data_IF_564418537722
#
_entry.id   IF_564418537722
#
_cell.length_a   1.000
_cell.length_b   1.000
_cell.length_c   1.000
_cell.angle_alpha   90.00
_cell.angle_beta   90.00
_cell.angle_gamma   90.00
#
_symmetry.space_group_name_H-M   'P 1'
#
loop_
_entity.id
_entity.type
_entity.pdbx_description
1 polymer ?
#
# COMPACT_ATOMS: atom_id res chain seq x y z
N UNK A 1 29.77 17.92 15.45
CA UNK A 1 28.61 17.56 14.74
C UNK A 1 27.78 17.52 14.15
N UNK A 2 28.56 16.95 12.61
CA UNK A 2 26.94 17.44 11.68
C UNK A 2 25.64 17.27 12.49
N UNK A 3 24.58 18.26 12.63
CA UNK A 3 23.35 17.95 13.21
C UNK A 3 22.68 17.71 12.37
N UNK A 4 22.12 16.38 13.05
CA UNK A 4 21.07 16.06 12.04
C UNK A 4 19.17 16.55 11.64
N UNK A 5 18.81 17.17 11.42
CA UNK A 5 17.56 17.83 11.66
C UNK A 5 16.47 16.84 10.60
N UNK A 6 15.46 16.73 11.22
CA UNK A 6 13.85 16.06 11.18
C UNK A 6 12.49 17.55 10.66
N UNK A 7 12.04 17.35 9.41
CA UNK A 7 11.12 18.32 9.59
C UNK A 7 9.87 17.63 8.80
N UNK A 8 8.94 16.72 9.60
CA UNK A 8 7.73 15.96 9.00
C UNK A 8 6.99 17.12 8.48
N UNK A 9 6.94 17.45 7.05
CA UNK A 9 6.46 18.11 6.00
C UNK A 9 4.71 17.26 5.93
N UNK A 10 3.96 15.86 6.43
CA UNK A 10 3.28 15.31 6.36
C UNK A 10 3.40 13.83 7.43
N UNK A 11 2.45 13.42 7.46
CA UNK A 11 2.30 12.45 8.90
C UNK A 11 3.02 12.39 9.87
N UNK A 12 3.04 14.32 10.60
CA UNK A 12 3.65 14.11 11.67
C UNK A 12 2.27 14.68 12.51
N UNK A 13 2.20 13.65 13.49
CA UNK A 13 0.65 13.36 14.65
C UNK A 13 -0.69 13.06 13.60
N UNK A 14 -0.17 12.29 12.64
CA UNK A 14 -1.30 12.13 11.46
C UNK A 14 -0.96 10.93 10.63
N UNK A 15 -2.19 10.22 10.37
CA UNK A 15 -1.68 8.89 9.44
C UNK A 15 -2.29 9.47 7.97
N UNK A 16 -1.37 9.09 6.65
CA UNK A 16 -1.81 9.92 5.24
C UNK A 16 -0.55 10.91 5.07
N UNK A 17 -0.19 11.12 3.53
CA UNK A 17 0.80 12.78 3.38
C UNK A 17 2.07 12.52 3.81
N UNK A 18 2.48 11.04 3.88
CA UNK A 18 4.30 10.50 4.70
C UNK A 18 4.49 11.71 3.49
N UNK A 19 5.29 12.02 4.46
CA UNK A 19 6.68 13.20 3.04
C UNK A 19 7.60 13.88 4.92
N UNK A 20 8.84 13.48 5.02
CA UNK A 20 9.68 13.44 5.74
C UNK A 20 11.08 14.46 5.30
N UNK A 21 11.20 15.13 5.42
CA UNK A 21 12.41 16.13 5.27
C UNK A 21 13.88 15.91 6.04
N UNK A 22 14.61 15.00 6.28
CA UNK A 22 15.66 15.11 6.60
C UNK A 22 16.68 16.03 6.07
N UNK A 23 17.67 16.62 6.53
CA UNK A 23 19.11 17.77 6.46
C UNK A 23 20.20 16.89 7.06
N UNK A 24 21.06 16.66 6.61
CA UNK A 24 22.21 15.42 7.48
C UNK A 24 23.09 15.47 6.78
N UNK A 25 24.57 16.28 6.90
CA UNK A 25 25.95 16.63 6.68
C UNK A 25 25.46 17.76 5.23
N UNK A 26 24.60 18.34 5.57
CA UNK A 26 24.32 19.64 4.21
C UNK A 26 23.90 18.90 3.41
N UNK A 27 23.23 17.87 3.42
CA UNK A 27 22.53 17.10 2.34
C UNK A 27 21.10 17.17 2.73
N UNK A 28 20.13 17.13 1.36
CA UNK A 28 18.30 17.35 2.00
C UNK A 28 17.69 16.07 0.86
N UNK A 29 17.42 15.58 2.07
CA UNK A 29 16.90 13.91 1.69
C UNK A 29 15.37 14.42 1.89
N UNK A 30 14.02 14.13 0.69
CA UNK A 30 12.82 13.94 0.78
C UNK A 30 12.57 12.61 1.05
N UNK A 31 11.58 12.04 2.30
CA UNK A 31 11.44 10.44 2.38
C UNK A 31 9.64 10.42 1.93
N UNK A 32 9.50 9.65 1.15
CA UNK A 32 7.85 9.64 0.49
C UNK A 32 7.30 10.85 0.47
N UNK A 33 6.49 10.56 -0.30
CA UNK A 33 5.68 11.91 -0.88
C UNK A 33 4.38 11.64 -1.18
N UNK A 34 3.35 11.30 0.00
CA UNK A 34 2.28 10.83 0.26
C UNK A 34 1.01 12.41 0.09
N UNK A 35 -0.16 11.41 0.10
CA UNK A 35 -1.33 11.98 -0.21
C UNK A 35 -2.18 11.54 0.69
N UNK A 36 -3.61 12.47 1.86
CA UNK A 36 -4.31 12.39 2.74
C UNK A 36 -5.70 11.99 2.24
N UNK A 37 -6.03 10.72 2.05
CA UNK A 37 -7.09 9.91 1.19
C UNK A 37 -8.64 10.76 1.94
N UNK A 38 -8.41 11.52 3.21
CA UNK A 38 -9.22 12.12 3.43
C UNK A 38 -9.63 13.47 3.44
N UNK A 39 -8.76 13.80 2.67
CA UNK A 39 -9.21 16.08 2.15
C UNK A 39 -9.27 15.97 0.44
N UNK A 40 -10.23 16.48 0.36
CA UNK A 40 -10.72 17.31 -0.96
C UNK A 40 -9.86 18.21 -1.05
N UNK A 41 -9.58 18.95 -0.18
CA UNK A 41 -8.61 20.07 -0.29
C UNK A 41 -7.02 20.21 -0.41
N UNK A 42 -6.41 20.70 -0.63
CA UNK A 42 -5.06 21.13 -0.20
C UNK A 42 -4.16 20.57 0.65
N UNK A 43 -4.98 20.68 1.78
CA UNK A 43 -4.45 19.71 3.08
C UNK A 43 -3.97 18.03 2.37
N UNK A 44 -4.41 17.55 1.59
CA UNK A 44 -4.22 16.50 1.01
C UNK A 44 -2.72 16.23 0.79
N UNK A 45 -2.27 17.35 0.51
CA UNK A 45 -0.81 17.07 0.03
C UNK A 45 0.09 17.53 1.52
N UNK A 46 1.68 17.31 1.45
CA UNK A 46 2.80 17.91 2.32
C UNK A 46 2.78 19.17 1.90
N UNK A 47 3.22 19.71 2.95
CA UNK A 47 3.23 21.19 2.79
C UNK A 47 4.88 21.52 2.31
N UNK A 48 4.73 21.71 0.84
CA UNK A 48 5.94 21.86 -0.12
C UNK A 48 6.34 23.13 0.41
N UNK A 49 5.13 24.40 0.29
CA UNK A 49 5.73 25.61 0.76
C UNK A 49 6.96 26.27 2.01
N UNK A 50 7.09 25.17 2.89
CA UNK A 50 8.63 24.80 3.59
C UNK A 50 9.46 24.73 2.99
N UNK A 51 10.01 24.39 1.71
CA UNK A 51 11.14 24.03 1.38
C UNK A 51 11.30 25.16 -0.40
N UNK A 52 9.76 25.27 -1.39
CA UNK A 52 9.76 25.66 -1.86
C UNK A 52 9.93 27.60 -1.98
N UNK A 53 9.95 28.30 -0.53
CA UNK A 53 9.94 29.54 -0.35
C UNK A 53 10.70 30.68 -1.16
N UNK A 54 11.69 29.69 -1.26
CA UNK A 54 12.85 30.33 -2.62
C UNK A 54 13.61 29.18 -3.43
N UNK A 55 13.08 29.45 -5.02
CA UNK A 55 13.55 29.07 -6.12
C UNK A 55 12.95 27.15 -6.04
N UNK A 56 13.13 26.54 -6.79
CA UNK A 56 13.17 25.06 -7.50
C UNK A 56 13.27 23.98 -6.43
N UNK A 57 12.58 22.98 -5.74
CA UNK A 57 12.73 22.31 -5.53
C UNK A 57 13.93 21.49 -5.58
N UNK A 58 14.53 21.27 -6.98
CA UNK A 58 15.29 20.29 -7.20
C UNK A 58 16.82 20.81 -6.85
N UNK A 59 16.68 22.14 -6.68
CA UNK A 59 17.75 23.27 -6.20
C UNK A 59 18.33 22.89 -4.32
N UNK A 60 17.24 22.58 -4.01
CA UNK A 60 17.02 22.55 -2.49
C UNK A 60 17.01 20.62 -1.83
N UNK A 61 17.22 19.72 -2.71
CA UNK A 61 16.80 18.70 -2.65
C UNK A 61 17.48 17.50 -3.32
N UNK A 62 18.69 16.49 -2.58
CA UNK A 62 19.57 15.63 -3.35
C UNK A 62 18.84 14.61 -4.24
N UNK A 63 18.02 14.47 -3.43
CA UNK A 63 17.00 13.11 -3.70
C UNK A 63 15.91 13.08 -2.78
N UNK A 64 14.55 12.14 -3.45
CA UNK A 64 13.10 11.76 -3.19
C UNK A 64 13.67 9.73 -2.88
N UNK A 65 13.08 9.80 -1.56
CA UNK A 65 13.24 7.84 -1.29
C UNK A 65 11.68 7.92 -1.34
N UNK A 66 11.07 6.80 -1.93
CA UNK A 66 9.82 6.45 -2.05
C UNK A 66 9.95 4.36 -1.25
N UNK A 67 9.47 4.21 -0.14
CA UNK A 67 8.96 3.23 0.75
C UNK A 67 8.26 2.26 -0.16
N UNK A 68 6.94 2.67 -0.69
CA UNK A 68 6.27 1.59 -0.89
C UNK A 68 5.58 2.40 -1.68
N UNK A 69 4.60 1.98 -2.77
CA UNK A 69 3.73 2.45 -3.57
C UNK A 69 1.96 2.65 -2.67
N UNK A 70 1.74 2.67 -1.92
CA UNK A 70 0.74 3.28 -0.82
C UNK A 70 0.36 4.92 -1.84
N UNK A 71 -1.08 5.49 -1.53
CA UNK A 71 -0.64 6.43 -1.79
C UNK A 71 -0.72 7.22 -1.21
N UNK A 72 -0.67 7.30 0.19
CA UNK A 72 -0.01 8.22 1.45
C UNK A 72 1.62 8.16 1.76
N UNK A 73 2.23 7.27 0.65
CA UNK A 73 3.26 7.34 0.61
C UNK A 73 4.27 7.81 -1.01
N UNK A 74 3.29 7.57 -2.14
CA UNK A 74 3.60 8.39 -3.00
C UNK A 74 2.86 8.80 -3.95
N UNK A 75 1.11 9.38 -3.47
CA UNK A 75 0.10 9.81 -4.06
C UNK A 75 0.65 10.80 -4.35
N UNK A 76 1.23 12.06 -4.28
CA UNK A 76 1.76 13.58 -3.86
C UNK A 76 2.72 13.36 -4.93
N UNK A 77 3.32 12.52 -5.48
CA UNK A 77 4.44 12.45 -6.36
C UNK A 77 4.24 13.02 -7.64
N UNK A 78 3.47 13.31 -8.34
CA UNK A 78 3.97 13.86 -9.41
C UNK A 78 2.89 15.11 -9.33
N UNK A 79 2.16 15.45 -8.16
CA UNK A 79 1.85 17.00 -7.46
C UNK A 79 3.50 17.49 -7.75
N UNK A 80 3.95 16.70 -7.13
CA UNK A 80 5.62 17.61 -6.17
C UNK A 80 6.23 17.66 -7.64
N UNK A 81 6.52 16.73 -8.34
CA UNK A 81 7.23 16.71 -9.72
C UNK A 81 6.70 17.62 -10.67
N UNK A 82 5.83 17.14 -11.12
CA UNK A 82 5.71 18.21 -12.32
C UNK A 82 4.41 19.31 -12.15
N UNK A 83 3.81 19.57 -11.05
CA UNK A 83 3.32 21.21 -10.33
C UNK A 83 3.80 21.80 -9.90
N UNK A 84 4.43 21.19 -9.06
CA UNK A 84 5.49 22.39 -7.70
C UNK A 84 7.06 22.56 -8.26
N UNK A 85 7.06 21.46 -9.11
CA UNK A 85 8.70 21.33 -9.91
C UNK A 85 9.72 21.00 -9.24
N UNK A 86 10.12 19.76 -9.66
CA UNK A 86 11.12 18.83 -9.30
C UNK A 86 11.88 17.84 -10.51
N UNK A 87 12.96 17.75 -10.54
CA UNK A 87 13.28 17.50 -11.62
C UNK A 87 14.64 16.28 -11.39
N UNK A 88 15.45 16.33 -9.97
CA UNK A 88 15.95 15.45 -9.12
C UNK A 88 15.41 14.04 -8.98
N UNK A 89 16.95 13.45 -8.87
CA UNK A 89 16.41 11.73 -8.80
C UNK A 89 15.39 11.46 -7.73
N UNK A 90 14.48 10.41 -8.07
CA UNK A 90 13.73 9.34 -7.42
C UNK A 90 14.37 8.27 -6.92
N UNK A 91 14.46 7.78 -5.69
CA UNK A 91 14.58 6.47 -5.66
C UNK A 91 13.44 5.51 -5.45
N UNK A 92 13.16 4.17 -5.45
CA UNK A 92 12.28 3.22 -4.98
C UNK A 92 12.69 1.80 -5.79
N UNK A 93 11.85 0.92 -4.87
CA UNK A 93 12.26 -0.49 -5.35
C UNK A 93 11.93 -0.62 -6.76
N UNK A 94 12.40 -2.12 -7.80
CA UNK A 94 11.49 -2.68 -8.66
C UNK A 94 10.17 -2.45 -8.67
N UNK A 95 9.28 -3.30 -7.81
CA UNK A 95 7.59 -3.50 -7.64
C UNK A 95 7.06 -2.04 -7.83
N UNK A 96 8.11 -1.21 -6.36
CA UNK A 96 6.89 0.15 -6.46
C UNK A 96 6.73 1.02 -7.60
N UNK A 97 8.32 0.92 -8.30
CA UNK A 97 7.93 1.64 -9.60
C UNK A 97 6.88 0.92 -11.12
N UNK A 98 7.06 -0.42 -10.94
CA UNK A 98 5.80 -1.19 -11.32
C UNK A 98 4.25 -0.49 -11.29
N UNK A 99 3.94 -0.73 -9.80
CA UNK A 99 2.67 -0.45 -9.51
C UNK A 99 2.44 0.92 -9.29
N UNK A 100 3.02 1.71 -8.52
CA UNK A 100 2.79 3.38 -8.47
C UNK A 100 2.09 4.01 -9.24
N UNK A 101 2.11 3.71 -11.04
CA UNK A 101 1.66 4.29 -11.71
C UNK A 101 0.59 3.98 -12.10
N UNK A 102 0.11 2.76 -11.80
CA UNK A 102 -1.23 1.95 -11.82
C UNK A 102 -2.50 2.68 -10.59
N UNK A 103 -1.74 2.56 -9.50
CA UNK A 103 -2.24 3.26 -8.40
C UNK A 103 -2.62 4.55 -8.45
N UNK A 104 -1.85 5.50 -8.81
CA UNK A 104 -1.85 7.06 -9.06
C UNK A 104 -2.98 7.20 -10.38
N UNK A 105 -3.29 6.38 -11.35
CA UNK A 105 -3.70 6.55 -12.52
C UNK A 105 -5.31 6.28 -12.03
N UNK A 106 -5.49 5.07 -11.08
CA UNK A 106 -6.23 4.35 -10.77
C UNK A 106 -7.68 6.11 -10.09
N UNK A 107 -6.44 5.99 -9.05
CA UNK A 107 -7.32 7.68 -7.99
C UNK A 107 -7.29 8.61 -8.99
N UNK A 108 -6.56 8.74 -10.09
CA UNK A 108 -6.70 9.86 -11.18
C UNK A 108 -7.97 9.54 -11.91
N UNK A 109 -8.66 8.57 -12.24
CA UNK A 109 -9.67 8.27 -12.84
C UNK A 109 -11.30 8.58 -12.05
N UNK A 110 -10.59 8.05 -10.55
CA UNK A 110 -12.10 8.40 -9.44
C UNK A 110 -11.74 10.06 -9.47
N UNK A 111 -10.87 10.72 -8.79
CA UNK A 111 -10.63 11.76 -8.73
C UNK A 111 -11.33 12.98 -9.87
N UNK A 112 -10.74 12.80 -10.77
CA UNK A 112 -11.06 13.23 -12.28
C UNK A 112 -12.46 12.70 -12.56
N UNK A 113 -12.68 11.75 -12.92
CA UNK A 113 -14.01 11.57 -14.41
C UNK A 113 -15.23 11.30 -13.11
N UNK A 114 -15.20 11.20 -11.87
CA UNK A 114 -16.18 10.63 -10.79
C UNK A 114 -16.51 12.05 -9.51
N UNK A 115 -15.29 12.52 -9.30
CA UNK A 115 -15.86 13.82 -8.57
C UNK A 115 -15.54 15.51 -9.28
N UNK A 116 -14.99 15.48 -10.74
CA UNK A 116 -15.52 16.55 -11.30
C UNK A 116 -13.89 17.23 -11.28
N UNK A 117 -12.58 16.90 -10.43
CA UNK A 117 -11.96 17.78 -9.92
C UNK A 117 -10.72 18.43 -11.11
N UNK A 118 -10.35 19.78 -11.83
CA UNK A 118 -9.93 19.78 -12.67
C UNK A 118 -8.24 20.07 -12.44
N UNK A 119 -7.84 20.59 -11.45
CA UNK A 119 -7.10 21.14 -10.86
C UNK A 119 -5.89 19.86 -10.53
N UNK A 120 -5.96 18.97 -11.19
CA UNK A 120 -5.21 17.61 -10.89
C UNK A 120 -4.33 16.95 -11.41
N UNK A 121 -2.98 16.09 -11.65
CA UNK A 121 -2.14 15.79 -11.97
C UNK A 121 -2.46 14.43 -13.52
N UNK A 122 -2.40 14.85 -14.51
CA UNK A 122 -2.66 14.12 -15.77
C UNK A 122 -2.27 12.89 -16.01
N UNK A 123 -2.32 11.62 -17.30
CA UNK A 123 -1.76 10.87 -16.89
C UNK A 123 -0.32 10.62 -17.92
N UNK A 124 -0.22 12.07 -18.32
CA UNK A 124 1.28 12.16 -18.75
C UNK A 124 1.89 12.77 -17.73
N UNK A 125 1.81 13.33 -16.56
CA UNK A 125 3.10 14.06 -15.76
C UNK A 125 3.02 12.83 -14.88
N UNK A 126 2.11 11.32 -14.80
CA UNK A 126 2.32 10.32 -14.12
C UNK A 126 3.93 9.55 -14.40
N UNK A 127 3.89 9.38 -15.82
CA UNK A 127 4.73 9.14 -17.10
C UNK A 127 6.00 9.68 -16.89
N UNK A 128 5.80 10.86 -17.10
CA UNK A 128 6.89 11.61 -16.57
C UNK A 128 7.82 11.69 -15.09
N UNK A 129 7.05 12.34 -14.21
CA UNK A 129 7.07 11.82 -12.46
C UNK A 129 7.96 10.07 -12.81
N UNK A 130 7.33 9.62 -13.46
CA UNK A 130 8.26 7.68 -13.67
C UNK A 130 9.50 7.84 -13.91
N UNK A 131 9.74 8.49 -15.10
CA UNK A 131 10.68 8.78 -16.16
C UNK A 131 12.35 9.40 -15.15
N UNK A 132 11.43 9.96 -13.97
CA UNK A 132 12.55 10.60 -13.00
C UNK A 132 13.02 9.42 -11.63
N UNK A 133 12.50 8.22 -11.91
CA UNK A 133 12.84 7.07 -11.20
C UNK A 133 13.76 6.34 -11.21
N UNK A 134 14.62 6.72 -10.33
CA UNK A 134 15.98 4.93 -10.37
C UNK A 134 15.54 3.89 -9.60
N UNK A 135 15.68 2.80 -10.07
CA UNK A 135 15.06 1.83 -9.10
C UNK A 135 16.39 1.00 -8.43
N UNK A 136 16.16 1.06 -7.27
CA UNK A 136 17.18 0.29 -5.80
C UNK A 136 16.67 -1.36 -6.04
N UNK A 137 17.75 -1.88 -5.80
CA UNK A 137 17.70 -3.61 -5.30
C UNK A 137 17.64 -3.41 -3.73
N UNK A 138 17.20 -4.14 -3.24
CA UNK A 138 17.89 -5.01 -1.93
C UNK A 138 18.90 -5.28 -1.62
N UNK A 139 19.55 -4.79 -0.51
CA UNK A 139 20.75 -4.90 0.06
C UNK A 139 21.94 -4.23 -0.80
N UNK A 140 21.46 -3.40 -2.05
CA UNK A 140 22.26 -2.82 -3.30
C UNK A 140 22.27 -1.38 -2.31
N UNK A 141 23.70 -1.00 -2.12
CA UNK A 141 24.57 0.40 -1.94
C UNK A 141 24.35 1.22 -2.93
N UNK A 142 23.74 2.32 -3.25
CA UNK A 142 23.49 2.85 -4.43
C UNK A 142 24.15 4.24 -4.09
N UNK A 143 25.08 4.85 -4.45
CA UNK A 143 25.69 6.14 -4.46
C UNK A 143 25.71 7.41 -5.18
N UNK A 144 24.69 8.19 -4.29
CA UNK A 144 23.74 9.11 -4.90
C UNK A 144 24.61 10.47 -5.15
N UNK A 145 25.82 10.49 -4.65
CA UNK A 145 26.66 11.10 -5.03
C UNK A 145 27.76 10.98 -3.78
N UNK A 146 29.39 11.95 -4.19
CA UNK A 146 30.45 11.97 -3.50
C UNK A 146 30.51 11.22 -1.89
N UNK A 147 28.86 11.84 -1.09
CA UNK A 147 29.43 11.66 0.52
C UNK A 147 27.64 10.53 0.44
N UNK A 148 26.78 11.01 -0.29
CA UNK A 148 25.33 10.40 0.48
C UNK A 148 25.31 9.05 -0.25
N UNK A 149 24.97 8.33 0.35
CA UNK A 149 24.62 6.63 -0.04
C UNK A 149 23.16 5.95 0.47
N UNK A 150 22.65 5.51 0.06
CA UNK A 150 21.47 4.66 0.15
C UNK A 150 21.79 3.52 -0.07
N UNK A 151 20.93 2.58 0.64
CA UNK A 151 20.48 0.70 0.89
C UNK A 151 19.41 0.75 1.41
N UNK A 152 18.78 0.29 0.42
CA UNK A 152 17.23 -0.63 0.24
C UNK A 152 17.19 -1.81 1.23
N UNK A 153 16.17 -2.29 2.39
CA UNK A 153 16.16 -3.24 3.06
C UNK A 153 14.17 -3.61 3.25
N UNK A 154 14.54 -5.31 3.10
CA UNK A 154 12.93 -5.54 3.18
C UNK A 154 12.58 -5.38 4.14
N UNK A 155 10.82 -4.71 3.84
CA UNK A 155 10.04 -3.95 5.16
C UNK A 155 8.54 -4.93 5.22
N UNK A 156 8.61 -5.92 4.55
CA UNK A 156 7.22 -7.40 4.10
C UNK A 156 5.96 -6.71 4.56
N UNK A 157 6.01 -5.33 4.05
CA UNK A 157 4.46 -4.75 4.35
C UNK A 157 3.79 -5.11 3.21
N UNK A 158 4.09 -4.35 1.72
CA UNK A 158 3.61 -4.30 0.29
C UNK A 158 4.55 -4.90 -0.16
N UNK A 159 4.25 -6.01 -1.21
CA UNK A 159 5.37 -6.35 -2.50
C UNK A 159 6.35 -5.01 -2.81
N UNK A 160 7.44 -4.97 -2.53
CA UNK A 160 8.37 -4.12 -3.02
C UNK A 160 8.53 -3.20 -2.23
N UNK A 161 7.61 -3.11 -1.01
CA UNK A 161 8.07 -2.12 0.27
C UNK A 161 9.72 -2.30 0.49
N UNK A 162 9.86 -1.45 1.03
CA UNK A 162 11.43 -1.13 1.23
C UNK A 162 11.60 -0.21 2.57
N UNK A 163 12.62 -0.52 3.94
CA UNK A 163 13.50 0.32 4.44
C UNK A 163 14.58 0.84 3.77
N UNK A 164 14.70 2.09 4.24
CA UNK A 164 16.13 2.94 3.45
C UNK A 164 17.15 3.36 4.83
N UNK A 165 18.35 2.67 4.88
CA UNK A 165 19.34 3.21 5.21
C UNK A 165 20.31 4.52 4.43
N UNK A 166 20.38 5.48 4.60
CA UNK A 166 21.12 6.64 4.25
C UNK A 166 22.12 6.84 4.74
N UNK A 167 23.24 6.85 4.06
CA UNK A 167 24.32 7.25 4.62
C UNK A 167 24.99 8.49 4.38
N UNK A 168 25.21 9.23 5.01
CA UNK A 168 26.24 10.65 4.98
C UNK A 168 26.92 10.92 5.40
N UNK A 169 28.65 10.53 5.13
CA UNK A 169 29.71 10.43 5.83
C UNK A 169 30.00 9.49 6.78
N UNK A 170 30.06 9.95 8.22
CA UNK A 170 29.70 9.30 9.11
C UNK A 170 28.77 8.82 10.04
N UNK A 171 27.82 10.13 9.66
CA UNK A 171 26.22 9.82 10.29
C UNK A 171 25.52 8.91 9.29
N UNK A 172 24.11 8.04 10.12
CA UNK A 172 23.13 7.37 9.47
C UNK A 172 21.87 7.85 9.71
N UNK A 173 20.96 7.45 8.81
CA UNK A 173 19.72 7.69 9.44
C UNK A 173 18.85 6.23 8.66
N UNK A 174 18.18 5.53 9.33
CA UNK A 174 17.53 4.81 9.00
C UNK A 174 15.87 5.21 8.43
N UNK A 175 14.94 4.95 7.79
CA UNK A 175 13.64 5.01 7.66
C UNK A 175 13.16 3.85 7.24
N UNK A 176 11.64 3.72 7.79
CA UNK A 176 11.36 2.44 7.96
C UNK A 176 10.22 2.16 6.67
N UNK A 177 9.57 3.37 6.47
CA UNK A 177 8.04 3.56 6.12
C UNK A 177 7.19 2.75 7.02
N UNK A 178 6.43 1.79 6.17
CA UNK A 178 5.52 0.81 7.16
C UNK A 178 6.51 -0.62 6.56
N UNK A 179 6.37 -1.37 7.93
CA UNK A 179 6.79 -2.35 8.30
C UNK A 179 6.19 -3.28 8.80
N UNK A 180 6.59 -4.90 8.49
CA UNK A 180 5.77 -5.94 8.81
C UNK A 180 7.18 -6.76 9.36
N UNK A 181 6.74 -6.87 10.65
CA UNK A 181 8.11 -7.96 11.73
C UNK A 181 7.78 -9.37 11.61
N UNK A 182 5.74 -9.98 11.31
CA UNK A 182 5.63 -11.23 11.15
C UNK A 182 4.74 -11.56 9.52
N UNK A 183 6.01 -12.29 9.20
CA UNK A 183 5.43 -12.91 8.20
C UNK A 183 4.43 -12.87 7.80
N UNK A 184 4.14 -12.78 6.38
CA UNK A 184 2.64 -12.73 5.49
C UNK A 184 3.02 -14.51 4.95
N UNK A 185 2.19 -14.87 4.50
CA UNK A 185 1.94 -15.95 3.62
C UNK A 185 2.76 -15.36 1.98
N UNK A 186 1.96 -14.50 1.52
CA UNK A 186 2.79 -13.96 0.20
C UNK A 186 4.17 -12.88 0.69
N UNK A 187 4.78 -12.11 1.84
CA UNK A 187 5.58 -11.66 2.06
C UNK A 187 6.60 -12.01 3.08
N UNK A 188 7.71 -12.14 3.69
CA UNK A 188 8.43 -12.07 4.74
C UNK A 188 8.36 -10.91 5.28
N UNK A 189 8.85 -11.17 6.48
CA UNK A 189 9.28 -10.36 7.82
C UNK A 189 9.98 -9.36 7.18
N UNK A 190 10.18 -8.12 7.44
CA UNK A 190 11.34 -7.59 7.38
C UNK A 190 12.09 -7.46 8.34
N UNK A 191 13.62 -6.93 7.24
CA UNK A 191 15.02 -7.62 7.86
C UNK A 191 15.67 -6.48 7.63
N UNK A 192 16.51 -6.28 8.33
CA UNK A 192 17.67 -5.35 8.19
C UNK A 192 18.58 -5.88 8.88
N UNK A 193 20.26 -5.08 8.27
CA UNK A 193 21.25 -5.46 9.14
C UNK A 193 21.78 -5.00 10.45
N UNK A 194 22.50 -5.47 11.12
CA UNK A 194 22.79 -5.19 12.39
C UNK A 194 23.49 -3.70 12.53
N UNK A 195 22.81 -2.44 11.70
CA UNK A 195 23.04 -1.29 11.94
C UNK A 195 23.17 -1.03 13.49
N UNK A 196 23.51 0.68 13.62
CA UNK A 196 23.60 1.32 14.61
C UNK A 196 23.58 3.00 13.97
N UNK A 197 22.04 3.12 13.69
CA UNK A 197 21.89 4.05 13.06
C UNK A 197 21.78 5.34 13.93
N UNK A 198 22.65 6.79 13.66
CA UNK A 198 22.25 7.28 14.76
C UNK A 198 20.97 8.13 14.44
N UNK A 199 19.89 7.82 13.78
CA UNK A 199 18.72 8.39 13.88
C UNK A 199 17.52 7.02 13.11
N UNK A 200 16.46 6.75 13.76
CA UNK A 200 15.47 5.98 13.00
C UNK A 200 14.57 6.70 12.87
N UNK A 201 13.56 6.64 12.12
CA UNK A 201 12.39 7.20 11.59
C UNK A 201 11.53 6.22 11.16
N UNK A 202 10.59 5.40 12.61
CA UNK A 202 9.47 4.87 12.29
C UNK A 202 8.33 5.04 12.19
N UNK A 203 7.43 3.89 11.21
CA UNK A 203 5.68 4.53 12.02
C UNK A 203 5.46 4.31 13.21
N UNK A 204 4.18 4.46 13.36
CA UNK A 204 3.32 4.37 14.63
C UNK A 204 2.18 4.06 15.02
N UNK A 205 1.69 3.07 13.60
CA UNK A 205 0.35 2.75 13.15
C UNK A 205 -0.64 2.18 14.28
N UNK A 206 0.35 1.56 15.08
CA UNK A 206 -0.07 0.35 15.94
C UNK A 206 0.68 0.60 17.35
N UNK A 207 1.32 1.61 17.84
CA UNK A 207 2.26 1.32 18.60
C UNK A 207 1.48 1.17 20.25
N UNK A 208 0.67 1.31 20.31
CA UNK A 208 0.18 0.71 21.56
C UNK A 208 -1.21 -0.26 21.56
N UNK A 209 -1.51 -0.59 20.23
CA UNK A 209 -2.29 -1.98 20.23
C UNK A 209 -1.88 -3.77 19.97
N UNK A 210 -1.89 -4.31 21.01
CA UNK A 210 -1.57 -5.44 21.20
C UNK A 210 -2.35 -6.46 19.78
N UNK A 211 -1.54 -6.55 19.26
CA UNK A 211 -2.51 -7.89 17.79
C UNK A 211 -2.47 -9.51 18.52
N UNK A 212 -3.30 -9.72 18.14
CA UNK A 212 -3.67 -10.90 18.33
C UNK A 212 -3.00 -11.98 17.31
N UNK A 213 -2.50 -12.98 18.06
CA UNK A 213 -1.78 -14.56 17.50
C UNK A 213 -2.31 -14.71 15.65
N UNK A 214 -1.43 -14.56 14.36
CA UNK A 214 -2.15 -14.42 13.32
C UNK A 214 -2.90 -16.08 12.99
N UNK A 215 -2.37 -16.62 13.83
CA UNK A 215 -3.19 -17.96 13.89
C UNK A 215 -4.60 -18.01 14.31
N UNK A 216 -5.15 -17.55 15.44
CA UNK A 216 -6.21 -17.18 16.03
C UNK A 216 -7.32 -16.29 14.85
N UNK A 217 -6.83 -15.41 14.58
CA UNK A 217 -7.23 -14.62 13.43
C UNK A 217 -7.68 -14.89 12.24
N UNK A 218 -7.11 -15.97 11.32
CA UNK A 218 -7.02 -16.40 10.60
C UNK A 218 -8.04 -17.76 10.50
N UNK A 219 -7.93 -18.63 12.08
CA UNK A 219 -9.16 -19.09 12.09
C UNK A 219 -10.59 -18.58 12.62
N UNK A 220 -10.61 -17.73 13.13
CA UNK A 220 -11.63 -16.88 13.37
C UNK A 220 -12.34 -16.32 12.26
N UNK A 221 -11.51 -15.78 11.19
CA UNK A 221 -11.85 -14.95 10.04
C UNK A 221 -12.43 -16.45 9.49
N UNK A 222 -11.78 -17.43 9.45
CA UNK A 222 -12.41 -18.62 8.53
C UNK A 222 -13.89 -19.44 8.93
N UNK A 223 -13.62 -19.13 10.15
CA UNK A 223 -15.28 -19.89 10.78
C UNK A 223 -16.19 -18.88 10.88
N UNK A 224 -15.99 -17.33 10.86
CA UNK A 224 -17.27 -16.96 10.35
C UNK A 224 -17.25 -16.54 9.13
N UNK A 225 -16.46 -16.87 7.75
CA UNK A 225 -16.94 -17.07 6.32
C UNK A 225 -17.64 -18.23 6.18
N UNK A 226 -17.05 -19.59 7.06
CA UNK A 226 -17.61 -20.74 6.74
C UNK A 226 -19.13 -20.07 7.28
N UNK A 227 -19.39 -20.40 8.88
CA UNK A 227 -20.83 -19.92 9.02
C UNK A 227 -21.44 -19.12 8.14
N UNK A 228 -21.38 -18.32 7.71
CA UNK A 228 -22.41 -17.35 6.89
C UNK A 228 -22.70 -18.92 5.76
N UNK A 229 -21.84 -18.59 4.88
CA UNK A 229 -22.12 -19.63 3.54
C UNK A 229 -23.19 -20.90 3.90
N UNK A 230 -22.54 -21.48 5.17
CA UNK A 230 -23.66 -22.65 5.75
C UNK A 230 -24.88 -22.23 5.71
N UNK A 231 -25.20 -20.86 5.98
CA UNK A 231 -26.71 -20.61 6.26
C UNK A 231 -27.48 -20.14 4.99
N UNK A 232 -26.39 -20.15 4.39
CA UNK A 232 -26.97 -19.75 3.14
C UNK A 232 -26.62 -18.32 2.51
N UNK A 233 -25.97 -17.62 3.19
CA UNK A 233 -25.28 -16.05 3.13
C UNK A 233 -24.01 -15.80 2.27
N UNK A 234 -24.29 -14.99 2.47
CA UNK A 234 -23.29 -14.18 1.16
C UNK A 234 -22.40 -13.45 1.76
N UNK A 235 -20.95 -13.79 1.64
CA UNK A 235 -20.00 -12.90 2.18
C UNK A 235 -19.12 -11.63 1.63
N UNK A 236 -19.39 -10.37 2.12
CA UNK A 236 -19.14 -9.16 1.53
C UNK A 236 -17.34 -9.29 2.02
N UNK A 237 -16.36 -8.72 1.07
CA UNK A 237 -14.92 -9.00 1.63
C UNK A 237 -14.54 -7.56 1.28
N UNK A 238 -14.27 -5.99 1.75
CA UNK A 238 -13.99 -4.95 1.29
C UNK A 238 -12.56 -5.11 1.11
N UNK A 239 -11.92 -4.99 0.29
CA UNK A 239 -10.20 -4.79 0.53
C UNK A 239 -9.86 -4.25 -0.63
N UNK A 240 -8.46 -3.72 -0.51
CA UNK A 240 -7.22 -2.70 -1.48
C UNK A 240 -6.79 -3.90 -2.30
N UNK A 241 -6.65 -3.44 -3.15
CA UNK A 241 -6.31 -4.23 -4.48
C UNK A 241 -5.12 -4.61 -4.48
N UNK A 242 -4.28 -4.32 -3.80
CA UNK A 242 -2.99 -4.39 -3.69
C UNK A 242 -2.27 -5.33 -2.00
N UNK A 243 -1.80 -5.60 -1.94
CA UNK A 243 -0.96 -6.44 -0.73
C UNK A 243 -2.34 -7.42 0.31
N UNK A 244 -3.11 -6.96 1.23
CA UNK A 244 -4.34 -7.85 2.13
C UNK A 244 -4.86 -8.90 1.06
N UNK A 245 -5.55 -8.26 0.00
CA UNK A 245 -6.68 -9.14 -0.86
C UNK A 245 -5.34 -10.36 -1.19
N UNK A 246 -4.74 -10.04 -1.67
CA UNK A 246 -3.87 -11.41 -1.92
C UNK A 246 -3.48 -12.51 -0.73
N UNK A 247 -3.16 -12.13 0.66
CA UNK A 247 -3.39 -12.81 1.60
C UNK A 247 -4.29 -13.91 1.87
N UNK A 248 -5.92 -12.78 2.04
CA UNK A 248 -6.93 -13.68 1.70
C UNK A 248 -7.10 -14.58 1.00
N UNK A 249 -6.73 -14.27 -0.53
CA UNK A 249 -7.12 -15.41 -1.44
C UNK A 249 -6.34 -16.55 -1.11
N UNK A 250 -4.89 -16.33 -1.29
CA UNK A 250 -4.67 -17.27 -0.61
C UNK A 250 -4.89 -18.41 0.84
N UNK A 251 -5.16 -17.79 1.41
CA UNK A 251 -6.06 -18.74 2.94
C UNK A 251 -7.37 -19.18 2.28
N UNK A 252 -8.30 -18.62 1.56
CA UNK A 252 -9.34 -19.06 1.40
C UNK A 252 -9.72 -20.16 0.25
N UNK A 253 -8.33 -20.43 -0.46
CA UNK A 253 -7.80 -20.87 -1.48
C UNK A 253 -7.74 -22.14 -0.90
N UNK A 254 -6.65 -22.21 0.22
CA UNK A 254 -6.07 -23.29 0.91
C UNK A 254 -6.83 -23.96 1.40
N UNK A 255 -8.39 -22.76 1.59
CA UNK A 255 -9.41 -23.67 2.90
C UNK A 255 -10.76 -24.34 2.10
N UNK A 256 -10.66 -23.97 1.28
CA UNK A 256 -11.59 -24.27 -0.18
C UNK A 256 -11.21 -25.53 -0.39
N UNK A 257 -9.82 -25.72 -1.35
CA UNK A 257 -9.44 -26.80 -1.23
C UNK A 257 -9.24 -27.81 -0.12
N UNK A 258 -8.95 -27.63 1.27
CA UNK A 258 -9.32 -28.38 2.58
C UNK A 258 -10.72 -29.12 2.44
N UNK A 259 -11.60 -28.40 3.14
CA UNK A 259 -12.98 -28.41 2.75
C UNK A 259 -13.82 -29.41 1.85
N UNK A 260 -13.21 -28.79 1.42
CA UNK A 260 -13.59 -29.56 -0.46
C UNK A 260 -15.19 -28.35 -0.75
N UNK A 261 -14.82 -27.21 -0.44
CA UNK A 261 -15.97 -26.49 -0.62
C UNK A 261 -16.12 -26.12 -1.96
N UNK A 262 -17.69 -26.07 -2.50
CA UNK A 262 -18.40 -25.63 -3.86
C UNK A 262 -18.61 -24.35 -3.99
N UNK A 263 -19.23 -23.60 -2.89
CA UNK A 263 -19.15 -22.07 -2.73
C UNK A 263 -18.52 -21.30 -4.13
N UNK A 264 -18.96 -20.47 -4.43
CA UNK A 264 -17.76 -19.78 -5.25
C UNK A 264 -17.29 -18.61 -5.16
N UNK A 265 -16.07 -18.61 -4.84
CA UNK A 265 -15.58 -16.70 -3.89
C UNK A 265 -15.39 -16.58 -5.85
N UNK A 266 -15.75 -15.10 -5.97
CA UNK A 266 -15.48 -14.20 -6.70
C UNK A 266 -14.72 -13.01 -6.33
N UNK A 267 -13.30 -12.47 -7.20
CA UNK A 267 -13.16 -10.87 -7.15
C UNK A 267 -13.33 -10.09 -8.17
N UNK A 268 -13.17 -8.87 -7.48
CA UNK A 268 -13.83 -7.97 -8.63
C UNK A 268 -12.91 -7.54 -9.52
N UNK A 269 -13.11 -7.37 -10.82
CA UNK A 269 -12.20 -7.34 -12.03
C UNK A 269 -11.47 -5.92 -11.90
N UNK A 270 -10.79 -5.67 -12.37
CA UNK A 270 -9.68 -4.21 -12.54
C UNK A 270 -8.22 -4.37 -12.32
N UNK A 271 -8.54 -3.61 -10.92
CA UNK A 271 -6.94 -3.70 -10.39
C UNK A 271 -6.02 -4.81 -9.94
N UNK A 272 -6.93 -5.72 -9.35
CA UNK A 272 -6.69 -6.84 -8.74
C UNK A 272 -5.99 -7.82 -9.90
N UNK A 273 -6.60 -8.14 -10.84
CA UNK A 273 -5.69 -9.14 -12.00
C UNK A 273 -4.63 -8.27 -12.48
N UNK A 274 -4.45 -7.45 -13.09
CA UNK A 274 -3.21 -6.27 -12.90
C UNK A 274 -2.36 -7.04 -11.20
N UNK A 275 -2.84 -7.01 -9.97
CA UNK A 275 -2.02 -6.86 -8.97
C UNK A 275 -1.61 -8.78 -8.85
N UNK A 276 -2.34 -9.59 -9.45
CA UNK A 276 -1.99 -10.80 -9.67
C UNK A 276 -0.72 -10.83 -10.83
N UNK A 277 -0.58 -10.12 -11.44
CA UNK A 277 0.52 -10.09 -12.71
C UNK A 277 1.55 -9.45 -11.73
N UNK A 278 1.76 -8.59 -11.54
CA UNK A 278 2.77 -8.27 -10.99
C UNK A 278 3.01 -9.13 -9.57
N UNK A 279 2.71 -9.61 -8.94
CA UNK A 279 2.76 -10.81 -7.53
C UNK A 279 3.39 -12.19 -8.63
N UNK A 280 2.92 -12.15 -9.80
CA UNK A 280 4.27 -13.41 -10.58
C UNK A 280 5.39 -12.87 -11.43
N UNK A 281 5.30 -11.59 -11.42
CA UNK A 281 6.76 -10.84 -12.22
C UNK A 281 7.50 -10.60 -11.03
N UNK A 282 7.59 -10.38 -10.14
CA UNK A 282 8.35 -10.04 -8.93
C UNK A 282 7.93 -11.16 -7.71
N UNK A 283 7.89 -12.12 -8.30
CA UNK A 283 7.97 -13.39 -7.73
C UNK A 283 9.28 -13.77 -6.31
N UNK A 284 10.41 -12.97 -6.82
CA UNK A 284 11.61 -12.95 -6.05
C UNK A 284 11.57 -11.98 -4.44
N UNK A 285 10.82 -11.12 -4.93
CA UNK A 285 9.71 -10.04 -3.78
C UNK A 285 9.28 -10.40 -2.57
N UNK A 286 8.93 -12.04 -2.61
CA UNK A 286 7.85 -12.50 -1.83
C UNK A 286 8.36 -13.47 -0.84
N UNK A 287 7.83 -14.10 -0.06
CA UNK A 287 8.07 -15.13 0.47
C UNK A 287 8.67 -15.99 0.35
N UNK A 288 10.08 -16.77 1.06
CA UNK A 288 10.92 -17.84 0.84
C UNK A 288 9.61 -19.13 0.58
N UNK A 289 8.98 -19.44 1.14
CA UNK A 289 8.30 -19.96 1.03
C UNK A 289 7.00 -20.05 -0.52
N UNK A 290 6.66 -18.87 -1.22
CA UNK A 290 6.49 -18.79 -1.85
C UNK A 290 7.31 -19.16 -3.39
N UNK A 291 8.43 -18.46 -3.14
CA UNK A 291 9.89 -18.60 -4.28
C UNK A 291 10.31 -20.30 -4.19
N UNK A 292 9.76 -20.92 -3.18
CA UNK A 292 9.99 -22.76 -3.42
C UNK A 292 8.78 -22.91 -4.09
N UNK A 293 7.49 -23.09 -3.39
CA UNK A 293 6.61 -23.43 -3.77
C UNK A 293 5.87 -22.91 -5.70
N UNK A 294 6.50 -22.05 -6.61
CA UNK A 294 6.38 -21.13 -7.21
C UNK A 294 6.82 -22.36 -8.42
N UNK A 295 8.14 -22.82 -8.18
CA UNK A 295 8.13 -23.76 -9.12
C UNK A 295 7.40 -24.84 -10.01
N UNK A 296 6.61 -25.25 -8.43
CA UNK A 296 5.52 -26.59 -8.55
C UNK A 296 4.02 -26.09 -8.98
N UNK A 297 3.31 -25.14 -8.59
CA UNK A 297 2.50 -24.77 -8.67
C UNK A 297 1.99 -23.02 -8.12
N UNK A 298 1.83 -21.91 -9.02
CA UNK A 298 1.76 -20.75 -8.92
C UNK A 298 0.43 -20.04 -7.73
N UNK A 299 1.03 -19.44 -6.86
CA UNK A 299 0.43 -19.68 -5.57
C UNK A 299 -0.74 -18.24 -5.82
N UNK A 300 -0.71 -17.90 -6.74
CA UNK A 300 -1.56 -16.47 -7.64
C UNK A 300 -2.45 -16.55 -8.22
N UNK A 301 -2.14 -18.05 -9.34
CA UNK A 301 -3.07 -18.90 -10.00
C UNK A 301 -4.10 -19.59 -9.07
N UNK A 302 -5.88 -19.13 -8.69
CA UNK A 302 -6.66 -19.32 -8.18
C UNK A 302 -7.22 -20.41 -8.64
N UNK A 303 -7.71 -22.14 -8.24
CA UNK A 303 -8.66 -22.47 -8.35
C UNK A 303 -10.48 -22.43 -8.60
N UNK A 304 -10.33 -21.71 -7.33
CA UNK A 304 -11.80 -21.79 -6.37
C UNK A 304 -12.09 -19.76 -7.00
N UNK A 305 -11.19 -19.18 -7.12
CA UNK A 305 -11.31 -17.70 -7.26
C UNK A 305 -11.20 -17.22 -8.41
N UNK A 306 -12.77 -16.85 -8.94
CA UNK A 306 -13.30 -16.63 -10.15
C UNK A 306 -13.51 -15.19 -10.51
N UNK A 307 -13.46 -14.46 -11.42
CA UNK A 307 -13.73 -13.23 -11.78
C UNK A 307 -15.10 -12.44 -11.61
N UNK A 308 -15.44 -11.08 -11.01
CA UNK A 308 -17.01 -10.66 -10.59
C UNK A 308 -17.70 -10.58 -11.49
N UNK A 309 -19.04 -10.53 -12.06
CA UNK A 309 -19.58 -10.14 -13.08
C UNK A 309 -20.58 -9.31 -11.82
N UNK A 310 -21.23 -7.94 -12.61
CA UNK A 310 -21.99 -7.05 -11.86
C UNK A 310 -22.90 -7.75 -11.58
N UNK A 311 -23.58 -8.79 -12.79
CA UNK A 311 -24.57 -9.41 -12.93
C UNK A 311 -25.01 -10.54 -11.72
N UNK A 312 -23.60 -10.79 -10.97
CA UNK A 312 -23.35 -11.91 -10.02
C UNK A 312 -24.38 -11.56 -8.71
N UNK A 313 -24.84 -9.52 -8.32
CA UNK A 313 -24.99 -9.19 -7.45
C UNK A 313 -25.73 -10.04 -6.78
N UNK A 314 -26.94 -10.17 -7.59
CA UNK A 314 -28.84 -10.31 -7.53
C UNK A 314 -28.63 -11.82 -7.72
N UNK A 315 -27.71 -12.81 -7.87
CA UNK A 315 -27.81 -14.37 -7.85
C UNK A 315 -28.30 -14.52 -6.52
N UNK A 316 -29.12 -15.86 -6.67
CA UNK A 316 -29.32 -16.09 -5.61
C UNK A 316 -28.52 -17.34 -4.95
N UNK A 317 -28.65 -17.60 -3.54
CA UNK A 317 -27.37 -18.39 -2.64
C UNK A 317 -26.03 -17.55 -2.17
N UNK A 318 -25.29 -18.49 -1.83
CA UNK A 318 -24.46 -18.21 -0.92
C UNK A 318 -23.05 -17.64 -1.65
N UNK A 319 -22.41 -16.92 -1.44
CA UNK A 319 -21.15 -16.37 -2.35
C UNK A 319 -20.29 -15.71 -1.67
N UNK A 320 -19.09 -16.26 -1.90
CA UNK A 320 -17.99 -14.38 -1.35
C UNK A 320 -17.69 -13.87 -2.30
N UNK A 321 -17.03 -12.55 -1.87
CA UNK A 321 -17.21 -11.55 -3.42
C UNK A 321 -15.89 -10.54 -2.24
N UNK A 322 -14.51 -10.80 -2.95
CA UNK A 322 -13.84 -9.83 -2.92
C UNK A 322 -13.84 -8.46 -3.48
N UNK A 323 -14.28 -7.32 -2.94
CA UNK A 323 -14.50 -6.18 -3.79
C UNK A 323 -13.61 -5.01 -3.13
N UNK A 324 -13.07 -4.18 -4.14
CA UNK A 324 -12.72 -2.79 -3.98
C UNK A 324 -13.34 -1.62 -4.36
N UNK A 325 -13.64 -0.58 -3.74
CA UNK A 325 -12.20 -0.28 -2.48
C UNK A 325 -13.12 -0.26 -1.03
N UNK A 326 -11.73 -1.09 -0.31
CA UNK A 326 -12.01 -1.75 0.73
C UNK A 326 -12.11 -0.38 1.82
N UNK A 327 -12.20 0.99 1.88
CA UNK A 327 -13.20 2.15 2.54
C UNK A 327 -14.25 2.03 2.18
N UNK A 328 -14.91 1.06 1.50
CA UNK A 328 -16.61 1.36 1.36
C UNK A 328 -16.97 3.14 1.07
N UNK A 329 -15.98 3.59 0.37
CA UNK A 329 -16.54 5.62 0.09
C UNK A 329 -16.85 5.41 -1.49
N UNK A 330 -16.80 4.65 -2.42
CA UNK A 330 -17.90 4.60 -3.57
C UNK A 330 -16.99 3.04 -4.08
N UNK A 331 -17.27 2.67 -5.40
CA UNK A 331 -17.37 1.67 -6.30
C UNK A 331 -17.85 0.32 -6.16
N UNK A 332 -17.49 -0.79 -6.38
CA UNK A 332 -18.64 -2.10 -6.33
C UNK A 332 -18.71 -2.43 -5.35
N UNK A 333 -17.53 -2.02 -4.14
CA UNK A 333 -17.49 -2.49 -2.46
C UNK A 333 -18.72 -1.84 -2.15
N UNK A 334 -18.99 -0.60 -2.10
CA UNK A 334 -20.20 -0.32 -1.88
C UNK A 334 -21.55 -0.38 -2.35
N UNK A 335 -21.14 -0.59 -3.89
CA UNK A 335 -22.54 -0.73 -4.31
C UNK A 335 -23.04 -2.66 -3.94
N UNK A 336 -22.46 -3.50 -3.50
CA UNK A 336 -22.87 -5.02 -3.40
C UNK A 336 -23.01 -4.73 -1.55
N UNK A 337 -22.73 -3.49 -0.39
CA UNK A 337 -22.83 -3.81 0.43
C UNK A 337 -24.04 -2.95 0.28
N UNK A 338 -24.45 -2.18 0.03
CA UNK A 338 -26.01 -1.06 0.12
C UNK A 338 -27.36 -2.38 -0.42
N UNK A 339 -26.60 -3.40 -1.37
CA UNK A 339 -27.61 -4.37 -1.69
C UNK A 339 -27.54 -5.52 -0.66
N UNK A 340 -26.55 -5.85 -0.43
CA UNK A 340 -26.79 -7.16 0.78
C UNK A 340 -26.56 -6.59 2.13
N UNK A 341 -26.54 -5.70 2.59
CA UNK A 341 -26.63 -5.21 4.17
C UNK A 341 -27.89 -5.23 4.90
N UNK A 342 -28.87 -4.96 3.83
CA UNK A 342 -30.53 -5.61 4.36
C UNK A 342 -30.78 -6.71 5.05
N UNK A 343 -29.97 -7.99 4.42
CA UNK A 343 -30.21 -9.47 4.58
C UNK A 343 -29.30 -9.69 5.95
N UNK A 344 -30.36 -10.43 7.53
CA UNK A 344 -29.73 -10.61 8.64
C UNK A 344 -28.44 -11.86 7.57
N UNK A 345 -29.04 -12.49 6.74
CA UNK A 345 -28.05 -13.68 6.84
C UNK A 345 -26.66 -13.31 6.33
N UNK A 346 -26.68 -12.27 5.30
CA UNK A 346 -25.34 -12.05 4.75
C UNK A 346 -24.56 -11.15 5.52
N UNK A 347 -23.20 -11.36 5.75
CA UNK A 347 -22.32 -11.26 6.11
C UNK A 347 -20.97 -10.07 6.03
N UNK A 348 -20.82 -9.07 6.11
CA UNK A 348 -20.11 -7.79 5.50
C UNK A 348 -18.56 -7.94 6.88
N UNK A 349 -17.61 -8.66 6.29
CA UNK A 349 -16.32 -8.72 6.54
C UNK A 349 -15.26 -7.21 6.57
N UNK A 350 -15.50 -6.26 7.08
CA UNK A 350 -14.56 -5.05 6.83
C UNK A 350 -13.35 -5.24 7.42
N UNK A 351 -12.69 -5.74 6.46
CA UNK A 351 -11.42 -5.88 6.75
C UNK A 351 -10.68 -4.45 7.45
N UNK A 352 -9.29 -4.88 8.29
CA UNK A 352 -8.80 -4.05 9.32
C UNK A 352 -7.89 -3.39 8.78
N UNK A 353 -7.66 -3.39 7.40
CA UNK A 353 -6.70 -2.01 6.67
C UNK A 353 -7.28 -0.70 7.62
N UNK A 354 -6.04 -0.45 8.09
CA UNK A 354 -5.96 1.10 8.98
C UNK A 354 -6.52 2.26 7.87
N UNK A 355 -7.77 2.62 8.20
CA UNK A 355 -8.20 3.96 8.21
C UNK A 355 -7.95 5.15 8.48
N UNK A 356 -6.99 5.95 7.57
CA UNK A 356 -6.93 7.29 7.80
C UNK A 356 -7.69 8.35 8.36
N UNK A 357 -9.24 8.04 7.37
CA UNK A 357 -9.96 8.66 7.34
C UNK A 357 -11.42 8.00 8.93
N UNK A 358 -10.86 9.32 10.02
CA UNK A 358 -12.03 9.18 10.97
C UNK A 358 -13.47 9.85 10.15
N UNK A 359 -14.43 8.84 10.15
CA UNK A 359 -15.76 9.23 10.12
C UNK A 359 -16.16 8.46 8.63
N UNK A 360 -15.64 7.84 7.26
CA UNK A 360 -16.17 6.93 6.82
C UNK A 360 -16.91 5.72 7.19
N UNK A 361 -17.58 5.57 6.27
CA UNK A 361 -18.67 4.53 6.51
C UNK A 361 -17.72 3.33 7.22
N UNK A 362 -16.82 2.14 6.60
CA UNK A 362 -16.26 1.58 7.24
C UNK A 362 -15.51 1.49 8.35
N UNK A 363 -15.06 2.51 9.18
CA UNK A 363 -14.96 3.15 10.62
C UNK A 363 -16.22 3.15 11.23
N UNK A 364 -17.40 3.76 10.64
CA UNK A 364 -18.42 4.16 11.33
C UNK A 364 -19.14 2.97 11.69
N UNK A 365 -18.89 1.66 11.30
CA UNK A 365 -20.00 0.04 11.13
C UNK A 365 -18.77 -0.78 12.13
N UNK A 366 -17.72 -0.57 12.09
CA UNK A 366 -16.60 -1.35 12.90
C UNK A 366 -16.72 -0.50 14.54
N UNK A 367 -17.68 0.41 14.66
CA UNK A 367 -17.78 0.77 16.43
C UNK A 367 -19.27 0.74 16.68
N UNK A 368 -20.21 -0.06 15.72
CA UNK A 368 -21.85 -0.50 16.09
C UNK A 368 -21.46 -2.13 15.91
#
# INVERSE_FOLDING_TARGET
MSDIKVTPLGAGQDVGRSCILISIGGKNIMLDCGMHMGYNDDRRFPDFSYIAREGRLTERLNCVIISHFHLDHCGALPYMTEMVGYDGPIYMTHPTKAICPILLEDYRKITVERKGETNFFTSEMIKSCMKKVITANLHQVIQVDDDLEIKAYYAGHVLGAAMFQIRVGQNSVVYTGDYNMTPDRHLGAAWIDKCRPDLLITESTYATTIRDSKRCRERDFLKKVHSCIDKGGKVLIPVFALGRAQELCILLESYWDRMNLKVPIYFSLGLTEKANHYYKLYITWTSEKIKKTFVQRNMFEFKHIKPFDRAYIENPGPMVVFATPGMLHAGLSLQIFKRWAPNENNMELLDTGFSTVHGKLNWKINKC
#
